data_IF_446321493740
#
_entry.id   IF_446321493740
#
_cell.length_a   1.000
_cell.length_b   1.000
_cell.length_c   1.000
_cell.angle_alpha   90.00
_cell.angle_beta   90.00
_cell.angle_gamma   90.00
#
_symmetry.space_group_name_H-M   'P 1'
#
loop_
_entity.id
_entity.type
_entity.pdbx_description
1 polymer ?
#
# COMPACT_ATOMS: atom_id res chain seq x y z
N UNK A 1 -3.61 17.42 22.27
CA UNK A 1 -3.96 17.96 23.60
C UNK A 1 -3.07 18.21 24.24
N UNK A 2 -2.14 17.14 23.87
CA UNK A 2 -0.47 17.44 24.86
C UNK A 2 0.41 18.98 24.48
N UNK A 3 0.37 18.77 23.00
CA UNK A 3 0.86 20.17 22.35
C UNK A 3 0.43 21.14 22.95
N UNK A 4 -0.47 21.73 22.57
CA UNK A 4 -1.19 23.21 22.89
C UNK A 4 -1.18 23.12 24.54
N UNK A 5 -1.34 22.11 25.47
CA UNK A 5 -0.87 22.33 26.91
C UNK A 5 0.54 22.49 27.00
N UNK A 6 1.46 22.28 26.53
CA UNK A 6 2.22 22.18 26.06
C UNK A 6 3.37 23.46 25.98
N UNK A 7 2.58 23.71 24.64
CA UNK A 7 2.96 25.09 24.21
C UNK A 7 2.59 26.50 25.07
N UNK A 8 1.70 26.19 25.63
CA UNK A 8 1.00 27.18 26.68
C UNK A 8 2.12 27.38 27.95
N UNK A 9 2.07 26.25 28.84
CA UNK A 9 2.88 26.02 29.83
C UNK A 9 4.58 26.63 29.60
N UNK A 10 5.01 26.20 28.64
CA UNK A 10 6.01 26.86 27.87
C UNK A 10 6.63 27.90 27.68
N UNK A 11 6.09 28.67 26.68
CA UNK A 11 6.22 29.71 26.14
C UNK A 11 5.33 31.22 26.47
N UNK A 12 4.28 30.80 27.30
CA UNK A 12 3.39 31.53 27.74
C UNK A 12 3.18 31.91 29.09
N UNK A 13 4.35 31.13 29.93
CA UNK A 13 4.06 31.35 31.39
C UNK A 13 4.91 32.47 32.11
N UNK A 14 5.67 33.71 31.40
CA UNK A 14 5.76 34.82 31.72
C UNK A 14 5.54 35.52 32.76
N UNK A 15 4.02 35.74 32.78
CA UNK A 15 3.44 36.50 33.19
C UNK A 15 3.63 36.03 35.25
N UNK A 16 3.90 34.86 35.52
CA UNK A 16 3.91 33.99 36.55
C UNK A 16 5.24 34.35 37.35
N UNK A 17 6.38 35.49 36.32
CA UNK A 17 7.20 35.86 36.97
C UNK A 17 6.63 37.39 37.74
N UNK A 18 5.38 37.99 37.45
CA UNK A 18 5.27 38.75 38.47
C UNK A 18 4.35 39.14 39.53
N UNK A 19 4.45 37.72 40.32
CA UNK A 19 3.95 37.03 41.60
C UNK A 19 4.93 37.45 42.68
N UNK A 20 4.80 37.33 43.91
CA UNK A 20 5.75 37.07 44.83
C UNK A 20 6.85 36.68 44.33
N UNK A 21 8.06 36.91 44.54
CA UNK A 21 9.91 36.48 43.87
C UNK A 21 9.45 34.39 44.21
N UNK A 22 9.11 34.73 45.36
CA UNK A 22 9.47 33.18 46.05
C UNK A 22 8.14 31.77 45.28
N UNK A 23 6.96 32.90 45.29
CA UNK A 23 5.96 32.14 44.45
C UNK A 23 6.21 32.10 42.88
N UNK A 24 6.42 33.20 42.34
CA UNK A 24 6.27 33.27 40.89
C UNK A 24 7.89 32.64 40.21
N UNK A 25 9.23 32.50 40.83
CA UNK A 25 9.79 31.41 40.52
C UNK A 25 9.91 29.88 40.73
N UNK A 26 8.83 29.62 41.72
CA UNK A 26 8.76 28.26 41.97
C UNK A 26 7.88 27.66 40.94
N UNK A 27 6.67 28.65 40.45
CA UNK A 27 5.48 28.54 39.47
C UNK A 27 6.20 28.27 38.22
N UNK A 28 6.90 29.31 37.61
CA UNK A 28 7.42 29.22 36.17
C UNK A 28 8.39 28.28 36.37
N UNK A 29 9.37 28.05 37.15
CA UNK A 29 9.98 26.31 36.78
C UNK A 29 9.16 25.53 36.78
N UNK A 30 8.34 25.22 37.42
CA UNK A 30 7.49 24.22 37.48
C UNK A 30 6.65 24.06 36.36
N UNK A 31 5.71 25.07 35.48
CA UNK A 31 5.37 25.32 34.49
C UNK A 31 6.30 25.22 33.16
N UNK A 32 7.93 25.33 33.08
CA UNK A 32 8.54 25.40 31.84
C UNK A 32 9.01 24.23 31.99
N UNK A 33 9.04 23.37 33.37
CA UNK A 33 9.44 21.79 33.32
C UNK A 33 8.54 20.54 32.99
N UNK A 34 7.04 20.95 33.04
CA UNK A 34 5.89 20.71 32.72
C UNK A 34 5.77 20.48 31.49
N UNK A 35 6.15 21.90 30.65
CA UNK A 35 5.54 21.96 29.33
C UNK A 35 6.64 21.41 28.42
N UNK A 36 7.90 21.59 28.97
CA UNK A 36 9.07 20.88 28.25
C UNK A 36 8.75 19.34 27.66
N UNK A 37 8.42 18.42 28.76
CA UNK A 37 8.05 17.22 29.07
C UNK A 37 6.96 16.96 28.07
N UNK A 38 5.72 18.21 27.69
CA UNK A 38 5.23 17.88 27.38
C UNK A 38 4.85 17.87 26.01
N UNK A 39 5.90 19.04 25.54
CA UNK A 39 6.36 19.11 23.87
C UNK A 39 7.21 18.29 23.75
N UNK A 40 7.71 17.58 24.64
CA UNK A 40 8.77 16.66 23.97
C UNK A 40 7.72 15.23 23.82
N UNK A 41 7.03 14.79 24.53
CA UNK A 41 5.70 14.27 24.24
C UNK A 41 5.08 13.84 23.12
N UNK A 42 4.69 15.26 23.10
CA UNK A 42 4.06 15.71 21.42
C UNK A 42 4.97 15.22 20.29
N UNK A 43 6.18 15.87 20.20
CA UNK A 43 7.31 15.49 19.06
C UNK A 43 7.34 13.94 19.19
N UNK A 44 7.40 13.37 20.05
CA UNK A 44 7.43 11.85 20.01
C UNK A 44 6.28 11.25 19.51
N UNK A 45 5.28 11.26 19.41
CA UNK A 45 3.97 10.81 18.91
C UNK A 45 3.98 11.17 17.41
N UNK A 46 4.32 12.77 17.11
CA UNK A 46 4.13 13.31 15.87
C UNK A 46 5.08 12.37 14.92
N UNK A 47 6.14 12.35 15.71
CA UNK A 47 7.12 11.60 14.52
C UNK A 47 6.65 9.88 14.21
N UNK A 48 6.26 9.48 15.18
CA UNK A 48 4.89 8.12 15.63
C UNK A 48 4.21 8.54 13.97
N UNK A 49 3.37 8.76 13.99
CA UNK A 49 2.48 9.68 13.29
C UNK A 49 3.07 9.81 11.65
N UNK A 50 4.33 10.44 11.54
CA UNK A 50 4.72 10.39 10.36
C UNK A 50 5.24 9.81 9.97
N UNK A 51 6.03 8.65 11.05
CA UNK A 51 6.79 7.52 10.13
C UNK A 51 6.05 6.10 10.25
N UNK A 52 4.61 6.22 10.43
CA UNK A 52 3.41 5.37 10.56
C UNK A 52 3.37 4.90 9.01
N UNK A 53 3.81 5.70 7.95
CA UNK A 53 3.03 5.10 6.51
C UNK A 53 4.39 5.91 5.76
N UNK A 54 5.47 5.10 5.46
CA UNK A 54 6.39 5.53 3.99
C UNK A 54 7.35 4.25 3.85
N UNK A 55 7.33 3.30 4.53
CA UNK A 55 7.58 1.90 3.88
C UNK A 55 6.87 1.17 4.08
N UNK A 56 5.75 0.80 2.95
CA UNK A 56 5.11 -0.21 2.51
C UNK A 56 6.13 -1.32 1.91
N UNK A 57 6.06 -2.56 2.36
CA UNK A 57 7.30 -3.55 2.23
C UNK A 57 7.92 -3.75 0.67
N UNK A 58 9.36 -3.66 0.79
CA UNK A 58 9.65 -4.49 -0.74
C UNK A 58 8.78 -5.01 -1.39
N UNK A 59 8.06 -6.06 -0.50
CA UNK A 59 7.02 -7.06 -1.35
C UNK A 59 5.98 -6.23 -1.22
N UNK A 60 5.13 -5.20 -1.59
CA UNK A 60 3.90 -4.32 -1.44
C UNK A 60 3.46 -4.93 -3.12
N UNK A 61 2.14 -5.49 -2.74
CA UNK A 61 1.19 -6.09 -3.86
C UNK A 61 1.66 -4.66 -5.19
N UNK A 62 1.91 -3.40 -4.99
CA UNK A 62 2.17 -2.61 -6.36
C UNK A 62 3.55 -2.56 -6.67
N UNK A 63 4.71 -2.57 -5.61
CA UNK A 63 5.77 -3.10 -6.04
C UNK A 63 6.10 -4.06 -6.86
N UNK A 64 5.54 -5.62 -6.49
CA UNK A 64 5.48 -6.27 -7.56
C UNK A 64 4.47 -6.47 -8.85
N UNK A 65 3.78 -5.75 -8.89
CA UNK A 65 2.36 -5.21 -10.01
C UNK A 65 3.34 -4.47 -11.26
N UNK A 66 2.71 -5.39 -12.03
CA UNK A 66 3.62 -5.02 -13.55
C UNK A 66 2.30 -4.88 -14.62
N UNK A 67 2.33 -3.96 -15.75
CA UNK A 67 1.59 -3.93 -17.05
C UNK A 67 1.47 -5.10 -17.50
N UNK A 68 -0.11 -5.96 -17.61
CA UNK A 68 0.06 -6.90 -18.35
C UNK A 68 -0.69 -6.59 -19.51
N UNK A 69 -0.46 -7.43 -20.42
CA UNK A 69 -1.39 -7.04 -21.97
C UNK A 69 -3.16 -7.28 -21.62
N UNK A 70 -3.72 -5.52 -22.01
CA UNK A 70 -5.05 -5.34 -21.94
C UNK A 70 -5.52 -5.68 -23.52
N UNK A 71 -4.50 -5.90 -24.77
CA UNK A 71 -5.42 -5.79 -25.93
C UNK A 71 -5.14 -7.43 -25.94
N UNK A 72 -7.02 -7.91 -26.78
CA UNK A 72 -7.31 -9.46 -27.24
C UNK A 72 -6.62 -9.52 -28.71
N UNK A 73 -5.54 -10.58 -28.61
CA UNK A 73 -4.58 -10.09 -29.91
C UNK A 73 -5.04 -11.54 -30.56
N UNK A 74 -6.10 -11.98 -31.83
CA UNK A 74 -6.96 -12.85 -32.63
C UNK A 74 -6.45 -12.79 -33.60
N UNK A 75 -5.86 -14.40 -33.94
CA UNK A 75 -5.57 -15.12 -35.22
C UNK A 75 -6.20 -16.76 -35.15
N UNK A 76 -5.95 -16.85 -36.39
CA UNK A 76 -6.38 -18.24 -37.14
C UNK A 76 -5.93 -19.38 -36.08
N UNK A 77 -4.94 -19.66 -35.43
CA UNK A 77 -4.48 -20.29 -33.93
C UNK A 77 -4.16 -20.10 -33.27
N UNK A 78 -4.39 -18.67 -32.97
CA UNK A 78 -4.30 -18.39 -31.22
C UNK A 78 -5.30 -18.68 -29.84
N UNK A 79 -4.80 -18.85 -29.16
CA UNK A 79 -5.63 -18.68 -27.61
C UNK A 79 -5.45 -18.02 -27.31
N UNK A 80 -6.41 -17.30 -26.51
CA UNK A 80 -6.95 -15.83 -25.60
C UNK A 80 -7.42 -16.39 -24.24
N UNK A 81 -6.67 -16.07 -23.25
CA UNK A 81 -7.00 -16.16 -21.90
C UNK A 81 -7.31 -15.12 -21.41
N UNK A 82 -8.83 -14.81 -21.14
CA UNK A 82 -9.23 -13.58 -19.93
C UNK A 82 -8.46 -13.50 -18.24
N UNK A 83 -7.71 -12.51 -18.32
CA UNK A 83 -6.93 -12.73 -16.78
C UNK A 83 -7.61 -11.22 -16.10
N UNK A 84 -7.54 -11.33 -14.66
CA UNK A 84 -7.37 -9.80 -13.77
C UNK A 84 -5.37 -9.88 -13.23
N UNK A 85 -5.18 -8.83 -13.31
CA UNK A 85 -4.44 -8.63 -13.13
C UNK A 85 -4.42 -6.31 -12.04
N UNK A 86 -3.42 -7.13 -11.13
CA UNK A 86 -4.06 -5.38 -10.35
C UNK A 86 -2.37 -4.73 -10.50
N UNK A 87 -2.53 -3.53 -11.22
CA UNK A 87 -1.49 -2.19 -11.66
C UNK A 87 -1.89 -0.81 -10.95
N UNK A 88 -1.55 -0.31 -10.11
CA UNK A 88 -1.11 0.88 -10.11
C UNK A 88 -2.55 1.64 -9.46
N UNK A 89 -2.75 0.38 -8.13
CA UNK A 89 -4.07 0.97 -7.31
C UNK A 89 -4.95 0.07 -7.75
N UNK A 90 -5.15 -0.42 -9.06
CA UNK A 90 -6.45 -1.05 -9.53
C UNK A 90 -6.36 -2.48 -10.37
N UNK A 91 -7.86 -3.16 -10.17
CA UNK A 91 -7.83 -4.44 -10.92
C UNK A 91 -8.28 -4.31 -12.19
N UNK A 92 -7.79 -4.43 -12.76
CA UNK A 92 -6.88 -4.70 -14.23
C UNK A 92 -8.06 -6.02 -15.26
N UNK A 93 -8.61 -5.72 -16.21
CA UNK A 93 -8.93 -6.82 -17.10
C UNK A 93 -7.68 -7.26 -18.16
N UNK A 94 -7.29 -8.06 -18.20
CA UNK A 94 -6.32 -8.75 -19.53
C UNK A 94 -6.38 -9.77 -20.04
N UNK A 95 -5.14 -9.80 -20.98
CA UNK A 95 -5.53 -11.34 -21.88
C UNK A 95 -3.91 -11.84 -21.82
N UNK A 96 -3.97 -13.10 -21.61
CA UNK A 96 -2.55 -13.90 -22.28
C UNK A 96 -2.87 -14.29 -23.53
N UNK A 97 -2.87 -13.98 -24.58
CA UNK A 97 -2.18 -14.35 -25.95
C UNK A 97 -1.18 -15.03 -26.20
N UNK A 98 -1.82 -16.68 -26.55
CA UNK A 98 -0.60 -17.37 -27.04
C UNK A 98 -1.12 -17.27 -28.63
N UNK A 99 -0.09 -16.26 -29.25
CA UNK A 99 -0.23 -16.17 -30.69
C UNK A 99 0.02 -17.14 -31.29
N UNK A 100 0.73 -18.58 -31.21
CA UNK A 100 1.47 -19.65 -31.91
C UNK A 100 1.57 -20.74 -30.87
N UNK A 101 0.26 -21.57 -30.89
CA UNK A 101 0.32 -23.33 -29.77
C UNK A 101 1.36 -24.01 -30.31
N UNK A 102 2.00 -24.23 -31.30
CA UNK A 102 2.72 -25.03 -31.70
C UNK A 102 3.97 -25.04 -31.69
N UNK A 103 4.80 -24.19 -31.05
CA UNK A 103 6.02 -24.28 -30.60
C UNK A 103 5.91 -24.81 -29.23
N UNK A 104 4.97 -25.82 -28.89
CA UNK A 104 4.51 -26.68 -27.62
C UNK A 104 3.46 -26.04 -26.50
N UNK A 105 3.07 -26.16 -25.71
CA UNK A 105 2.19 -25.97 -24.58
C UNK A 105 2.33 -26.78 -23.50
N UNK A 106 3.10 -26.48 -22.53
CA UNK A 106 3.53 -27.36 -20.59
C UNK A 106 2.44 -26.24 -20.21
N UNK A 107 1.86 -26.95 -19.02
CA UNK A 107 0.49 -27.32 -17.95
C UNK A 107 1.15 -27.85 -17.43
N UNK A 108 2.02 -27.15 -15.83
CA UNK A 108 2.13 -27.47 -14.74
C UNK A 108 1.31 -27.11 -13.47
N UNK A 109 1.11 -28.21 -12.73
CA UNK A 109 0.17 -27.87 -11.22
C UNK A 109 -0.16 -28.89 -10.99
N UNK A 110 -0.35 -29.40 -9.26
CA UNK A 110 -0.64 -30.51 -8.49
C UNK A 110 -2.18 -30.78 -8.92
N UNK A 111 -2.37 -32.37 -8.39
CA UNK A 111 -3.50 -33.00 -8.80
C UNK A 111 -4.60 -32.09 -8.52
N UNK A 112 -5.66 -32.03 -9.01
CA UNK A 112 -7.08 -31.25 -8.48
C UNK A 112 -6.70 -29.65 -9.20
N UNK A 113 -5.70 -29.18 -9.07
CA UNK A 113 -5.57 -27.70 -9.16
C UNK A 113 -6.35 -27.24 -10.59
N UNK A 114 -7.74 -27.62 -10.67
CA UNK A 114 -7.77 -26.76 -12.41
C UNK A 114 -7.83 -26.29 -13.23
N UNK A 115 -6.81 -27.19 -13.75
CA UNK A 115 -5.89 -26.89 -15.04
C UNK A 115 -6.35 -27.14 -16.10
N UNK A 116 -7.51 -28.51 -16.49
CA UNK A 116 -8.15 -28.44 -17.30
C UNK A 116 -9.26 -28.10 -17.77
N UNK A 117 -10.16 -27.19 -16.35
CA UNK A 117 -11.07 -26.17 -16.40
C UNK A 117 -10.27 -25.12 -17.80
N UNK A 118 -8.70 -24.57 -16.61
CA UNK A 118 -9.15 -23.27 -16.74
C UNK A 118 -8.06 -23.20 -18.12
N UNK A 119 -7.28 -23.87 -18.26
CA UNK A 119 -6.42 -24.39 -19.41
C UNK A 119 -7.29 -25.25 -20.58
N UNK A 120 -6.56 -26.51 -21.29
CA UNK A 120 -7.07 -27.57 -21.70
C UNK A 120 -8.46 -27.04 -22.22
N UNK A 121 -9.17 -27.02 -21.81
CA UNK A 121 -10.99 -26.69 -22.03
C UNK A 121 -10.97 -25.40 -22.92
N UNK A 122 -10.31 -24.54 -22.46
CA UNK A 122 -10.24 -23.34 -23.25
C UNK A 122 -9.03 -23.23 -24.67
N UNK A 123 -8.20 -24.50 -24.89
CA UNK A 123 -7.50 -24.29 -25.85
C UNK A 123 -8.48 -25.20 -26.86
N UNK A 124 -9.36 -26.35 -26.36
CA UNK A 124 -10.04 -27.20 -27.02
C UNK A 124 -11.14 -26.30 -27.56
N UNK A 125 -11.93 -25.40 -26.69
CA UNK A 125 -13.34 -24.90 -27.35
C UNK A 125 -12.84 -23.64 -28.64
N UNK A 126 -11.81 -22.73 -28.39
CA UNK A 126 -10.98 -22.00 -29.68
C UNK A 126 -10.45 -22.40 -30.79
N UNK A 127 -10.39 -24.03 -30.36
CA UNK A 127 -9.91 -24.28 -31.79
C UNK A 127 -11.05 -25.11 -32.99
N UNK A 128 -11.89 -25.62 -32.09
CA UNK A 128 -13.59 -25.77 -32.61
C UNK A 128 -13.71 -24.37 -33.14
N UNK A 129 -13.86 -24.04 -32.42
CA UNK A 129 -15.05 -21.79 -32.82
C UNK A 129 -14.05 -21.26 -34.32
N UNK A 130 -12.71 -22.00 -33.95
CA UNK A 130 -11.83 -21.19 -35.01
C UNK A 130 -12.01 -22.33 -36.58
N UNK A 131 -12.49 -23.40 -36.25
CA UNK A 131 -12.39 -24.25 -37.40
C UNK A 131 -13.91 -24.46 -38.28
N UNK A 132 -14.98 -23.76 -37.49
CA UNK A 132 -16.34 -23.35 -38.20
C UNK A 132 -16.34 -22.24 -38.77
#
# INVERSE_FOLDING_TARGET
MALGVGFVLFFLNTPLLKLTPVIGTFLYILTISLGYIALLMAGVWMSRLLRTNLMDDVFNNENESFQQETKLMENEYSINLPTKFYYKGKWNNGWINIVNPFRASIVLGTPGSGKSYAIVNNYIKQQIEKRL
#
